data_IF_806636378228
#
_entry.id   IF_806636378228
#
_cell.length_a   1.000
_cell.length_b   1.000
_cell.length_c   1.000
_cell.angle_alpha   90.00
_cell.angle_beta   90.00
_cell.angle_gamma   90.00
#
_symmetry.space_group_name_H-M   'P 1'
#
loop_
_entity.id
_entity.type
_entity.pdbx_description
1 polymer ?
#
# COMPACT_ATOMS: atom_id res chain seq x y z
N UNK A 1 21.01 -36.39 -43.63
CA UNK A 1 22.82 -35.90 -43.40
C UNK A 1 22.69 -35.01 -41.89
N UNK A 2 23.93 -35.24 -41.22
CA UNK A 2 23.90 -34.51 -39.79
C UNK A 2 24.66 -33.85 -40.15
N UNK A 3 24.77 -31.92 -39.03
CA UNK A 3 26.15 -31.98 -39.15
C UNK A 3 26.60 -32.31 -37.83
N UNK A 4 28.12 -31.79 -37.92
CA UNK A 4 29.15 -32.34 -36.89
C UNK A 4 29.03 -31.10 -36.09
N UNK A 5 28.88 -31.51 -34.62
CA UNK A 5 29.33 -30.64 -33.18
C UNK A 5 31.02 -30.66 -33.18
N UNK A 6 31.93 -29.88 -33.49
CA UNK A 6 33.29 -29.59 -32.93
C UNK A 6 33.55 -29.17 -31.39
N UNK A 7 33.69 -30.18 -30.73
CA UNK A 7 34.70 -29.96 -29.20
C UNK A 7 35.68 -29.55 -29.09
N UNK A 8 36.08 -28.14 -28.19
CA UNK A 8 36.85 -27.40 -27.74
C UNK A 8 37.33 -27.90 -26.83
N UNK A 9 38.02 -27.60 -26.03
CA UNK A 9 38.72 -28.15 -24.58
C UNK A 9 40.53 -27.83 -24.53
N UNK A 10 41.01 -26.90 -24.15
CA UNK A 10 42.07 -27.25 -23.09
C UNK A 10 42.23 -27.35 -22.09
N UNK A 11 42.99 -27.99 -21.91
CA UNK A 11 43.58 -29.06 -20.27
C UNK A 11 44.25 -28.52 -19.53
N UNK A 12 44.09 -28.40 -17.81
CA UNK A 12 44.44 -28.64 -16.99
C UNK A 12 45.51 -27.53 -16.25
N UNK A 13 45.31 -27.19 -14.94
CA UNK A 13 46.25 -26.70 -14.08
C UNK A 13 45.88 -27.44 -12.94
N UNK A 14 46.87 -28.73 -12.23
CA UNK A 14 46.51 -28.85 -10.90
C UNK A 14 47.56 -28.07 -9.88
N UNK A 15 46.61 -27.60 -9.15
CA UNK A 15 47.29 -27.05 -7.77
C UNK A 15 46.45 -27.51 -6.46
N UNK A 16 47.12 -28.51 -5.82
CA UNK A 16 47.02 -29.10 -4.35
C UNK A 16 47.51 -27.36 -3.04
N UNK A 17 46.46 -27.07 -2.39
CA UNK A 17 46.88 -26.63 -1.30
C UNK A 17 46.60 -27.43 -0.18
N UNK A 18 46.74 -26.55 1.12
CA UNK A 18 46.74 -27.91 2.64
C UNK A 18 45.95 -27.66 3.25
N UNK A 19 45.55 -28.82 3.87
CA UNK A 19 44.52 -28.57 4.81
C UNK A 19 45.19 -28.07 6.23
N UNK A 20 45.09 -26.56 7.10
CA UNK A 20 45.88 -26.37 8.18
C UNK A 20 44.80 -26.66 9.41
N UNK A 21 44.18 -27.62 10.18
CA UNK A 21 43.63 -27.54 11.31
C UNK A 21 44.28 -26.56 12.64
N UNK A 22 43.29 -25.63 12.71
CA UNK A 22 43.47 -24.58 13.65
C UNK A 22 42.49 -24.96 15.00
N UNK A 23 43.27 -25.32 15.76
CA UNK A 23 42.29 -26.15 17.11
C UNK A 23 42.54 -24.63 18.09
N UNK A 24 41.25 -23.83 18.68
CA UNK A 24 41.20 -23.07 19.21
C UNK A 24 40.69 -23.05 20.15
N UNK A 25 40.89 -23.40 21.81
CA UNK A 25 40.50 -23.52 23.20
C UNK A 25 39.63 -22.13 23.31
N UNK A 26 38.27 -22.63 23.95
CA UNK A 26 37.57 -22.03 24.73
C UNK A 26 37.93 -21.51 25.98
N UNK A 27 37.75 -20.05 25.59
CA UNK A 27 37.61 -19.70 27.15
C UNK A 27 36.80 -18.48 27.38
N UNK A 28 35.57 -18.39 28.44
CA UNK A 28 34.48 -17.65 28.24
C UNK A 28 34.25 -16.61 29.14
N UNK A 29 34.86 -15.26 28.20
CA UNK A 29 34.58 -14.11 29.21
C UNK A 29 34.92 -12.95 28.20
N UNK A 30 33.66 -12.09 27.84
CA UNK A 30 33.39 -10.86 27.58
C UNK A 30 31.66 -10.79 25.83
N UNK A 31 30.82 -10.31 26.95
CA UNK A 31 29.81 -9.84 25.80
C UNK A 31 29.79 -8.50 25.10
N UNK A 32 30.34 -8.55 24.06
CA UNK A 32 30.58 -7.13 23.54
C UNK A 32 30.31 -7.26 21.72
N UNK A 33 29.22 -6.20 21.12
CA UNK A 33 28.41 -6.56 19.80
C UNK A 33 30.24 -5.97 19.03
N UNK A 34 30.29 -6.88 18.01
CA UNK A 34 31.44 -6.70 17.50
C UNK A 34 32.15 -7.50 16.38
N UNK A 35 31.11 -8.43 15.67
CA UNK A 35 31.57 -9.31 14.15
C UNK A 35 30.84 -8.82 13.38
N UNK A 36 29.92 -7.94 12.70
CA UNK A 36 29.13 -7.63 12.06
C UNK A 36 29.91 -6.61 11.45
N UNK A 37 29.84 -5.61 12.70
CA UNK A 37 30.56 -3.93 12.23
C UNK A 37 31.25 -3.85 11.90
N UNK A 38 32.52 -4.76 12.02
CA UNK A 38 34.10 -5.29 11.12
C UNK A 38 34.12 -5.40 10.23
N UNK A 39 33.24 -5.72 9.64
CA UNK A 39 33.18 -6.10 7.96
C UNK A 39 32.21 -5.17 7.15
N UNK A 40 31.81 -4.70 7.94
CA UNK A 40 30.58 -3.42 7.11
C UNK A 40 30.98 -2.43 7.92
N UNK A 41 31.44 -1.40 7.78
CA UNK A 41 31.69 -0.15 8.55
C UNK A 41 29.95 -0.02 9.15
N UNK A 42 29.83 0.70 9.88
CA UNK A 42 28.76 1.51 10.72
C UNK A 42 28.57 3.03 9.75
N UNK A 43 27.71 2.93 8.83
CA UNK A 43 27.05 4.04 7.49
C UNK A 43 26.34 4.43 8.50
N UNK A 44 26.07 5.41 9.16
CA UNK A 44 25.11 6.32 9.89
C UNK A 44 23.83 6.45 8.72
N UNK A 45 22.78 5.91 9.59
CA UNK A 45 21.37 6.12 8.80
C UNK A 45 21.58 6.99 7.61
N UNK A 46 21.67 7.19 6.55
CA UNK A 46 21.34 8.45 5.78
C UNK A 46 20.05 8.37 5.77
N UNK A 47 19.69 9.57 6.75
CA UNK A 47 18.50 10.22 6.09
C UNK A 47 17.78 9.96 4.37
N UNK A 48 16.88 9.59 4.03
CA UNK A 48 16.64 9.27 2.47
C UNK A 48 16.66 10.88 1.88
N UNK A 49 17.68 10.86 1.16
CA UNK A 49 17.72 12.47 -0.02
C UNK A 49 15.77 12.89 -0.24
N UNK A 50 15.45 11.76 -0.02
CA UNK A 50 14.02 12.19 -0.54
C UNK A 50 12.92 12.81 0.60
N UNK A 51 13.29 12.99 1.81
CA UNK A 51 12.71 13.72 2.79
C UNK A 51 11.20 12.21 3.58
N UNK A 52 11.09 11.09 2.82
CA UNK A 52 10.66 10.39 3.10
C UNK A 52 10.71 10.06 4.05
N UNK A 53 9.73 9.71 4.87
CA UNK A 53 9.82 8.64 6.83
C UNK A 53 8.73 7.95 6.43
N UNK A 54 9.15 6.58 6.31
CA UNK A 54 8.36 5.03 6.50
C UNK A 54 8.08 4.92 8.24
N UNK A 55 7.41 4.63 8.42
CA UNK A 55 7.23 4.41 10.19
C UNK A 55 5.69 2.77 9.75
N UNK A 56 7.03 1.57 9.87
CA UNK A 56 5.55 0.58 9.84
C UNK A 56 4.57 0.32 11.14
N UNK A 57 5.86 0.39 12.39
CA UNK A 57 4.96 0.07 13.52
C UNK A 57 4.07 1.36 13.47
N UNK A 58 4.46 2.12 13.61
CA UNK A 58 3.31 3.22 13.64
C UNK A 58 2.32 3.20 12.76
N UNK A 59 2.25 2.73 11.59
CA UNK A 59 1.18 2.46 10.18
C UNK A 59 1.71 3.82 9.55
N UNK A 60 2.28 4.56 9.83
CA UNK A 60 2.24 5.91 8.86
C UNK A 60 3.43 6.04 8.09
N UNK A 61 3.30 6.81 7.13
CA UNK A 61 4.73 7.65 6.00
C UNK A 61 4.09 9.31 6.61
N UNK A 62 5.21 9.71 6.11
CA UNK A 62 5.40 11.30 6.01
C UNK A 62 6.62 12.15 4.91
N UNK A 63 6.23 12.82 4.87
CA UNK A 63 6.79 13.26 3.87
C UNK A 63 6.87 14.85 3.39
N UNK A 64 7.79 15.66 2.98
CA UNK A 64 7.82 17.34 2.67
C UNK A 64 6.80 17.47 1.10
N UNK A 65 6.05 18.48 1.25
CA UNK A 65 4.94 19.05 -0.15
C UNK A 65 5.35 20.65 0.19
N UNK A 66 4.83 21.13 -0.36
CA UNK A 66 4.73 22.46 -0.70
C UNK A 66 3.11 23.28 -1.18
N UNK A 67 2.74 23.80 -0.75
CA UNK A 67 1.52 24.08 -0.93
C UNK A 67 1.02 25.32 -2.05
N UNK A 68 0.56 25.25 -2.86
CA UNK A 68 0.34 25.30 -4.15
C UNK A 68 -0.71 26.84 -4.14
N UNK A 69 0.12 27.88 -5.34
CA UNK A 69 -1.55 29.08 -5.45
C UNK A 69 -2.69 28.05 -5.82
N UNK A 70 -3.69 28.56 -5.41
CA UNK A 70 -4.76 28.88 -5.61
C UNK A 70 -6.05 29.81 -7.05
N UNK A 71 -6.42 29.53 -7.56
CA UNK A 71 -7.05 30.41 -7.99
C UNK A 71 -6.08 30.87 -9.09
N UNK A 72 -5.31 30.50 -10.00
CA UNK A 72 -4.33 31.04 -10.89
C UNK A 72 -5.17 31.15 -12.07
N UNK A 73 -6.04 30.90 -12.90
CA UNK A 73 -6.78 30.63 -13.81
C UNK A 73 -8.31 30.84 -13.35
N UNK A 74 -8.79 31.53 -14.15
CA UNK A 74 -10.25 31.98 -13.94
C UNK A 74 -11.26 31.13 -14.39
N UNK A 75 -10.85 30.05 -15.22
CA UNK A 75 -11.26 29.04 -16.34
C UNK A 75 -11.98 27.77 -15.30
N UNK A 76 -11.21 27.43 -14.46
CA UNK A 76 -11.35 26.49 -13.63
C UNK A 76 -12.98 27.56 -12.01
N UNK A 77 -12.57 28.88 -11.66
CA UNK A 77 -13.51 29.45 -10.84
C UNK A 77 -13.31 28.99 -9.22
N UNK A 78 -11.65 28.66 -9.33
CA UNK A 78 -11.76 28.16 -8.38
C UNK A 78 -11.49 26.53 -7.39
N UNK A 79 -12.16 25.85 -8.69
CA UNK A 79 -12.04 24.06 -8.37
C UNK A 79 -10.62 23.73 -8.86
N UNK A 80 -10.52 22.60 -7.71
CA UNK A 80 -9.74 21.46 -7.52
C UNK A 80 -9.93 20.65 -7.69
N UNK A 81 -8.94 19.32 -8.34
CA UNK A 81 -9.25 18.21 -8.87
C UNK A 81 -8.75 17.23 -8.46
N UNK A 82 -7.18 18.14 -7.86
CA UNK A 82 -6.24 17.05 -6.79
C UNK A 82 -6.21 17.27 -5.34
N UNK A 83 -5.91 16.27 -4.31
CA UNK A 83 -5.16 17.13 -3.42
C UNK A 83 -3.63 17.27 -3.11
N UNK A 84 -2.60 16.16 -3.83
CA UNK A 84 -1.81 16.18 -3.92
C UNK A 84 -1.21 15.27 -5.46
N UNK A 85 0.09 16.14 -5.83
CA UNK A 85 0.46 15.66 -7.06
C UNK A 85 1.98 15.93 -6.59
N UNK A 86 2.42 15.14 -7.95
CA UNK A 86 4.16 15.11 -7.92
C UNK A 86 4.57 16.35 -8.88
N UNK A 87 5.87 16.75 -8.81
CA UNK A 87 6.09 17.90 -9.40
C UNK A 87 5.92 17.25 -10.95
N UNK A 88 5.48 18.41 -11.93
CA UNK A 88 4.99 18.03 -12.76
C UNK A 88 3.74 17.26 -13.26
N UNK A 89 2.96 17.27 -12.47
CA UNK A 89 1.74 17.29 -12.44
C UNK A 89 0.93 18.50 -12.66
N UNK A 90 -0.36 17.88 -12.38
CA UNK A 90 -1.50 19.14 -12.15
C UNK A 90 -1.83 20.12 -11.32
N UNK A 91 -0.30 21.18 -11.06
CA UNK A 91 -0.33 21.90 -9.96
C UNK A 91 -1.18 22.84 -10.10
N UNK A 92 -1.96 23.19 -10.89
CA UNK A 92 -2.65 24.73 -10.95
C UNK A 92 -4.08 24.37 -10.44
N UNK A 93 -4.42 23.10 -10.60
CA UNK A 93 -5.48 22.37 -9.68
C UNK A 93 -5.75 21.35 -8.54
N UNK A 94 -4.36 21.63 -7.61
CA UNK A 94 -3.92 20.97 -6.69
C UNK A 94 -3.92 21.83 -5.44
N UNK A 95 -4.02 21.29 -3.90
CA UNK A 95 -3.62 22.03 -2.88
C UNK A 95 -2.10 21.44 -2.90
N UNK A 96 -1.45 20.77 -3.25
CA UNK A 96 -0.08 20.33 -2.72
C UNK A 96 0.66 19.66 -4.02
N UNK A 97 2.30 19.99 -3.81
CA UNK A 97 3.20 19.13 -4.45
C UNK A 97 4.50 18.78 -4.06
N UNK A 98 4.38 17.70 -4.42
CA UNK A 98 6.16 16.85 -3.92
C UNK A 98 6.56 16.53 -4.78
N UNK A 99 8.27 16.39 -4.40
CA UNK A 99 9.04 15.78 -5.35
C UNK A 99 9.22 14.15 -5.30
N UNK A 100 8.53 13.85 -4.45
CA UNK A 100 8.19 12.26 -4.56
C UNK A 100 7.33 11.63 -6.02
N UNK A 101 8.05 10.79 -6.21
CA UNK A 101 7.14 10.10 -7.31
C UNK A 101 6.06 9.33 -6.84
N UNK A 102 5.06 9.59 -7.65
CA UNK A 102 3.99 7.91 -7.18
C UNK A 102 4.36 6.65 -6.52
N UNK A 103 5.26 6.54 -7.46
CA UNK A 103 6.18 4.97 -7.29
C UNK A 103 6.45 5.11 -5.64
N UNK A 104 7.69 6.24 -5.35
CA UNK A 104 7.68 5.82 -4.04
C UNK A 104 7.11 5.97 -3.03
N UNK A 105 5.87 7.00 -3.52
CA UNK A 105 5.31 6.65 -2.32
C UNK A 105 4.24 5.73 -2.35
N UNK A 106 3.77 4.98 -3.33
CA UNK A 106 2.99 3.49 -3.52
C UNK A 106 3.94 2.49 -2.51
N UNK A 107 4.95 2.46 -2.75
CA UNK A 107 5.93 1.64 -2.37
C UNK A 107 6.30 1.50 -0.36
N UNK A 108 6.02 3.13 -0.46
CA UNK A 108 6.27 3.54 1.19
C UNK A 108 4.41 3.03 2.05
N UNK A 109 3.21 3.44 1.11
CA UNK A 109 2.56 2.65 1.65
C UNK A 109 2.55 1.47 1.79
N UNK A 110 2.81 0.35 0.62
CA UNK A 110 2.65 -1.13 0.98
C UNK A 110 3.85 -1.25 1.87
N UNK A 111 4.44 -0.67 2.49
CA UNK A 111 5.36 -1.19 3.64
C UNK A 111 4.77 -0.98 5.17
N UNK A 112 4.00 0.18 4.95
CA UNK A 112 2.73 0.04 6.21
C UNK A 112 1.67 -0.44 6.19
N UNK A 113 1.43 -1.74 5.39
CA UNK A 113 0.62 -2.99 5.22
C UNK A 113 -0.49 -2.33 4.29
N UNK A 114 -0.58 -1.59 3.57
CA UNK A 114 -1.52 -0.79 2.82
C UNK A 114 -1.28 -1.77 1.12
N UNK A 115 -2.72 -2.12 0.69
CA UNK A 115 -2.61 -2.74 -0.54
C UNK A 115 -3.57 -1.93 -1.51
N UNK A 116 -3.19 -2.26 -2.75
CA UNK A 116 -4.20 -2.15 -3.56
C UNK A 116 -5.71 -2.02 -3.90
N UNK A 117 -6.62 -1.75 -3.80
CA UNK A 117 -7.69 -1.51 -3.68
C UNK A 117 -8.51 -1.48 -5.37
N UNK A 118 -9.63 -1.15 -5.37
CA UNK A 118 -10.55 -0.86 -6.90
C UNK A 118 -10.51 0.32 -6.68
N UNK A 119 -9.60 1.05 -8.25
CA UNK A 119 -10.35 2.46 -8.49
C UNK A 119 -11.74 2.40 -8.43
N UNK A 120 -12.35 4.13 -7.85
CA UNK A 120 -13.52 3.96 -8.38
C UNK A 120 -14.05 4.21 -10.23
N UNK A 121 -14.96 3.61 -10.65
CA UNK A 121 -15.43 3.63 -11.58
C UNK A 121 -16.82 4.58 -12.07
N UNK A 122 -17.13 4.54 -13.09
CA UNK A 122 -18.63 5.33 -13.13
C UNK A 122 -19.89 4.11 -12.62
N UNK A 123 -20.14 5.01 -11.54
CA UNK A 123 -21.56 4.72 -10.66
C UNK A 123 -20.55 3.92 -9.33
N UNK A 124 -19.34 3.89 -9.39
CA UNK A 124 -19.11 2.52 -8.41
C UNK A 124 -17.66 3.49 -7.54
N UNK A 125 -18.12 3.62 -6.14
CA UNK A 125 -17.24 4.18 -5.55
C UNK A 125 -15.86 3.22 -5.33
N UNK A 126 -14.65 4.16 -5.07
CA UNK A 126 -13.42 3.42 -4.62
C UNK A 126 -13.72 2.31 -3.72
N UNK A 127 -13.03 1.20 -3.60
CA UNK A 127 -12.72 0.22 -3.06
C UNK A 127 -11.60 -0.14 -2.16
N UNK A 128 -10.93 -0.02 -0.78
CA UNK A 128 -9.23 -0.82 -0.65
C UNK A 128 -9.53 0.25 1.02
N UNK A 129 -8.40 -0.22 1.73
CA UNK A 129 -7.49 0.25 2.73
C UNK A 129 -8.07 1.49 3.16
N UNK A 130 -8.55 2.21 4.13
CA UNK A 130 -8.38 3.38 4.83
C UNK A 130 -6.91 4.26 4.86
N UNK A 131 -7.16 5.25 4.75
CA UNK A 131 -5.84 6.18 5.05
C UNK A 131 -6.51 7.41 5.42
N UNK A 132 -6.17 7.93 6.63
CA UNK A 132 -6.12 9.42 7.50
C UNK A 132 -4.87 9.95 7.00
N UNK A 133 -5.56 11.10 6.41
CA UNK A 133 -4.00 12.46 5.59
C UNK A 133 -4.03 13.56 6.31
N UNK A 134 -3.39 14.06 7.15
CA UNK A 134 -3.06 15.23 7.90
C UNK A 134 -1.57 15.51 7.27
N UNK A 135 -1.71 17.47 6.55
CA UNK A 135 -1.06 18.46 7.04
C UNK A 135 -0.27 18.73 7.94
N UNK A 136 0.91 19.10 8.08
CA UNK A 136 1.62 19.32 9.18
C UNK A 136 2.73 20.45 8.97
N UNK A 137 2.12 21.78 9.52
CA UNK A 137 3.24 22.53 9.01
C UNK A 137 3.32 23.63 10.80
N UNK A 138 4.42 24.92 10.39
CA UNK A 138 4.72 25.48 11.26
C UNK A 138 4.18 27.07 11.14
N UNK A 139 3.23 27.84 12.11
CA UNK A 139 2.50 28.77 12.00
C UNK A 139 2.90 29.79 13.41
N UNK A 140 3.33 30.68 12.94
CA UNK A 140 3.95 31.81 14.46
C UNK A 140 4.43 30.95 14.92
N UNK A 141 5.81 30.10 15.08
CA UNK A 141 6.38 29.34 15.97
C UNK A 141 5.58 27.83 16.53
N UNK A 142 4.41 27.61 16.12
CA UNK A 142 3.54 26.60 16.76
C UNK A 142 3.64 25.60 15.73
N UNK A 143 3.41 24.25 16.17
CA UNK A 143 3.64 23.29 14.98
C UNK A 143 1.28 23.18 15.29
N UNK A 144 1.14 22.93 13.81
CA UNK A 144 -0.53 22.88 13.11
C UNK A 144 0.02 21.68 12.63
N UNK A 145 -1.82 20.51 13.29
CA UNK A 145 -1.78 19.08 12.28
C UNK A 145 -3.29 19.95 11.96
N UNK A 146 -3.65 19.50 10.76
CA UNK A 146 -4.95 19.54 10.38
C UNK A 146 -5.36 18.42 9.38
N UNK A 147 -6.47 17.77 9.00
CA UNK A 147 -6.58 16.58 8.08
C UNK A 147 -7.06 17.65 7.09
N UNK A 148 -6.67 17.21 6.06
CA UNK A 148 -7.09 17.72 4.44
C UNK A 148 -8.18 18.13 4.50
N UNK A 149 -9.00 17.52 5.03
CA UNK A 149 -10.34 18.11 4.40
C UNK A 149 -10.90 18.93 5.12
N UNK A 150 -10.05 19.57 5.97
CA UNK A 150 -10.61 21.17 6.53
C UNK A 150 -10.16 22.22 5.52
N UNK A 151 -8.71 21.50 5.11
CA UNK A 151 -8.54 22.42 4.03
C UNK A 151 -8.98 22.69 2.50
N UNK A 152 -10.19 22.16 2.36
CA UNK A 152 -10.75 21.88 1.51
C UNK A 152 -12.64 22.29 1.89
N UNK A 153 -13.17 23.04 0.90
CA UNK A 153 -14.56 23.49 0.98
C UNK A 153 -15.33 22.88 -0.43
N UNK A 154 -16.36 22.73 -0.07
CA UNK A 154 -17.25 22.14 -1.35
C UNK A 154 -18.09 24.48 -1.54
N UNK A 155 -18.12 23.76 -3.48
CA UNK A 155 -18.17 25.14 -3.43
C UNK A 155 -19.35 25.69 -3.87
N UNK A 156 -20.62 24.53 -4.04
CA UNK A 156 -22.13 24.73 -3.89
C UNK A 156 -22.25 25.43 -2.83
N UNK A 157 -21.79 24.47 -1.41
CA UNK A 157 -22.01 24.88 -0.39
C UNK A 157 -21.67 25.70 0.84
N UNK A 158 -20.31 25.97 -0.01
CA UNK A 158 -19.20 26.73 1.05
C UNK A 158 -19.15 26.43 2.98
N UNK A 159 -19.42 24.96 2.29
CA UNK A 159 -18.93 24.08 3.84
C UNK A 159 -17.80 23.24 3.47
N UNK A 160 -16.82 22.89 4.67
CA UNK A 160 -15.97 22.01 4.70
C UNK A 160 -16.49 21.01 4.31
N UNK A 161 -15.30 19.91 3.40
CA UNK A 161 -15.16 18.72 3.40
C UNK A 161 -15.66 17.90 4.42
N UNK A 162 -16.61 17.03 4.14
CA UNK A 162 -17.12 16.03 5.11
C UNK A 162 -15.89 14.87 5.61
N UNK A 163 -15.43 14.90 6.88
CA UNK A 163 -14.35 14.53 7.30
C UNK A 163 -14.30 12.67 7.29
N UNK A 164 -12.96 12.30 7.33
CA UNK A 164 -13.44 10.50 6.98
C UNK A 164 -12.26 10.47 6.37
N UNK A 165 -11.47 9.49 6.54
CA UNK A 165 -10.26 8.16 5.69
C UNK A 165 -10.84 8.52 4.37
N UNK A 166 -9.89 8.57 3.74
CA UNK A 166 -9.59 8.28 1.87
C UNK A 166 -9.25 6.67 1.84
N UNK A 167 -9.28 6.23 0.58
CA UNK A 167 -9.17 4.87 -0.08
C UNK A 167 -8.29 4.95 -0.64
N UNK A 168 -7.28 4.18 0.35
CA UNK A 168 -5.74 3.67 -0.87
C UNK A 168 -6.15 2.59 -1.89
N UNK A 169 -6.73 2.92 -3.33
CA UNK A 169 -7.00 2.24 -4.46
C UNK A 169 -5.15 1.61 -4.80
N UNK A 170 -4.22 2.24 -5.06
CA UNK A 170 -2.61 2.35 -5.49
C UNK A 170 -2.51 2.57 -6.64
N UNK A 171 -3.34 2.45 -7.56
CA UNK A 171 -3.68 3.18 -9.01
C UNK A 171 -3.51 2.09 -10.24
N UNK A 172 -4.27 2.22 -11.15
CA UNK A 172 -4.42 1.51 -12.45
C UNK A 172 -3.00 0.46 -12.65
N UNK A 173 -2.25 -0.64 -13.53
CA UNK A 173 -1.37 -0.97 -14.22
C UNK A 173 -1.51 -0.07 -15.34
N UNK A 174 -0.42 0.66 -16.48
CA UNK A 174 -0.77 0.58 -17.57
C UNK A 174 0.90 0.68 -17.98
N UNK A 175 0.79 0.74 -19.50
CA UNK A 175 1.80 0.32 -20.20
C UNK A 175 2.35 1.42 -20.73
N UNK A 176 3.73 1.60 -20.47
CA UNK A 176 4.80 2.88 -21.13
C UNK A 176 4.77 2.62 -22.35
N UNK A 177 4.09 3.55 -23.09
CA UNK A 177 4.35 2.98 -24.58
C UNK A 177 5.76 3.42 -24.98
N UNK A 178 6.88 4.23 -24.42
CA UNK A 178 8.55 4.04 -24.60
C UNK A 178 8.64 3.04 -24.21
N UNK A 179 8.93 2.84 -23.10
CA UNK A 179 9.98 1.54 -22.43
C UNK A 179 9.40 0.33 -22.67
N UNK A 180 7.87 -0.02 -23.16
CA UNK A 180 7.20 -0.56 -22.81
C UNK A 180 7.05 -1.73 -21.68
N UNK A 181 7.07 -1.25 -20.54
CA UNK A 181 7.17 -1.71 -18.99
C UNK A 181 5.78 -1.54 -18.58
N UNK A 182 5.18 -2.27 -17.51
CA UNK A 182 4.14 -1.87 -16.60
C UNK A 182 4.23 -1.00 -15.77
N UNK A 183 3.84 -0.06 -15.86
CA UNK A 183 3.76 0.99 -14.45
C UNK A 183 2.74 1.54 -13.83
N UNK A 184 2.46 2.25 -12.79
CA UNK A 184 1.40 2.54 -12.27
C UNK A 184 1.41 3.85 -13.19
N UNK A 185 -0.39 3.84 -13.76
CA UNK A 185 -1.01 4.81 -14.19
C UNK A 185 -0.49 6.57 -13.55
N UNK A 186 -0.68 6.41 -12.07
CA UNK A 186 -0.37 7.66 -10.86
C UNK A 186 1.43 7.93 -11.77
N UNK A 187 2.15 7.45 -12.41
CA UNK A 187 3.51 7.51 -12.36
C UNK A 187 3.43 7.89 -13.56
N UNK A 188 2.58 8.30 -14.64
CA UNK A 188 2.55 9.04 -15.73
C UNK A 188 1.52 10.21 -15.74
N UNK A 189 0.43 10.39 -14.81
CA UNK A 189 0.03 11.44 -14.36
C UNK A 189 0.32 12.45 -13.51
N UNK A 190 1.06 12.22 -12.64
CA UNK A 190 1.74 12.35 -11.45
C UNK A 190 0.71 12.61 -10.17
N UNK A 191 -0.48 11.88 -10.29
CA UNK A 191 -1.50 12.17 -9.58
C UNK A 191 -1.22 11.37 -8.55
N UNK A 192 -1.68 11.76 -7.47
CA UNK A 192 -1.32 11.56 -5.81
C UNK A 192 -2.55 10.75 -5.20
N UNK A 193 -3.40 11.95 -4.67
CA UNK A 193 -4.58 12.04 -4.32
C UNK A 193 -5.61 12.83 -5.46
N UNK A 194 -6.61 12.11 -5.71
CA UNK A 194 -7.84 12.70 -6.51
C UNK A 194 -9.05 12.73 -5.47
N UNK A 195 -9.79 13.51 -6.23
CA UNK A 195 -11.18 14.24 -5.99
C UNK A 195 -12.18 13.60 -6.87
N UNK A 196 -12.03 13.19 -8.01
CA UNK A 196 -13.08 12.94 -8.86
C UNK A 196 -13.28 10.88 -9.30
N UNK A 197 -14.27 10.41 -8.81
CA UNK A 197 -14.16 8.92 -9.74
C UNK A 197 -13.69 9.09 -11.35
N UNK A 198 -13.72 9.61 -11.97
CA UNK A 198 -13.43 9.24 -13.49
C UNK A 198 -11.95 9.39 -14.00
N UNK A 199 -11.36 9.95 -12.55
CA UNK A 199 -9.62 10.12 -12.85
C UNK A 199 -9.68 8.70 -11.57
N UNK A 200 -9.37 7.41 -12.53
CA UNK A 200 -8.70 5.92 -11.88
C UNK A 200 -7.39 6.23 -11.73
N UNK A 201 -6.55 7.12 -11.75
CA UNK A 201 -4.75 7.29 -11.80
C UNK A 201 -4.54 7.70 -10.25
N UNK A 202 -4.48 7.83 -9.48
CA UNK A 202 -4.62 8.40 -8.28
C UNK A 202 -4.21 6.72 -7.41
N UNK A 203 -3.17 7.23 -6.42
CA UNK A 203 -3.05 6.55 -5.50
C UNK A 203 -3.75 6.34 -4.33
N UNK A 204 -4.80 7.55 -3.90
CA UNK A 204 -5.58 7.20 -3.14
C UNK A 204 -6.53 8.36 -3.69
N UNK A 205 -8.29 8.14 -3.54
CA UNK A 205 -8.95 8.23 -3.93
C UNK A 205 -10.10 8.68 -2.88
N UNK A 206 -11.16 9.82 -3.55
CA UNK A 206 -12.21 10.68 -2.89
C UNK A 206 -13.44 8.95 -2.49
N UNK A 207 -13.49 9.02 -1.16
CA UNK A 207 -14.90 7.55 -1.46
C UNK A 207 -16.03 8.37 -0.77
N UNK A 208 -16.13 10.33 -0.54
CA UNK A 208 -17.33 10.71 -0.47
C UNK A 208 -18.46 10.46 -1.63
N UNK A 209 -20.04 10.68 -2.12
CA UNK A 209 -20.76 10.42 -2.86
C UNK A 209 -20.55 11.48 -3.57
N UNK A 210 -20.57 12.90 -3.57
CA UNK A 210 -19.92 14.04 -3.90
C UNK A 210 -18.92 13.76 -5.10
N UNK A 211 -17.98 13.36 -5.00
CA UNK A 211 -16.99 13.17 -5.49
C UNK A 211 -17.22 12.31 -7.08
N UNK A 212 -18.53 12.66 -7.48
CA UNK A 212 -19.44 12.07 -8.81
C UNK A 212 -19.43 13.32 -10.04
N UNK A 213 -19.99 14.68 -8.70
CA UNK A 213 -19.85 15.75 -9.62
C UNK A 213 -18.23 15.92 -9.93
N UNK A 214 -18.13 17.06 -11.40
CA UNK A 214 -16.98 17.65 -11.53
C UNK A 214 -16.97 19.08 -10.85
N UNK A 215 -16.07 19.55 -10.28
CA UNK A 215 -15.92 21.20 -10.44
C UNK A 215 -16.80 21.65 -8.61
N UNK A 216 -16.79 20.72 -7.90
CA UNK A 216 -17.65 20.94 -6.58
C UNK A 216 -16.89 21.07 -5.57
N UNK A 217 -15.37 21.13 -5.63
CA UNK A 217 -14.33 21.22 -4.56
C UNK A 217 -13.41 21.95 -5.15
N UNK A 218 -13.13 22.92 -3.85
CA UNK A 218 -11.79 24.09 -3.74
C UNK A 218 -11.26 24.46 -2.66
N UNK A 219 -10.33 25.12 -2.30
CA UNK A 219 -9.20 25.05 -1.51
C UNK A 219 -10.29 26.22 -0.51
N UNK A 220 -10.19 26.02 0.96
CA UNK A 220 -10.45 26.25 2.04
C UNK A 220 -8.91 27.51 2.22
N UNK A 221 -9.19 28.60 1.47
CA UNK A 221 -8.02 29.76 1.84
C UNK A 221 -8.06 30.01 3.01
N UNK A 222 -8.76 29.99 4.22
CA UNK A 222 -8.53 29.93 5.42
C UNK A 222 -8.08 29.38 6.20
N UNK A 223 -8.07 28.30 5.95
CA UNK A 223 -7.55 27.22 6.57
C UNK A 223 -5.79 26.33 5.52
N UNK A 224 -5.79 27.15 4.74
CA UNK A 224 -4.87 26.68 4.07
C UNK A 224 -3.58 27.54 4.41
N UNK A 225 -2.45 26.76 4.25
CA UNK A 225 -0.80 27.61 4.40
C UNK A 225 -0.73 28.38 3.84
N UNK A 226 -0.13 29.39 3.37
CA UNK A 226 0.07 30.49 2.28
C UNK A 226 0.79 29.72 0.69
N UNK A 227 0.33 30.05 -0.11
CA UNK A 227 0.98 29.46 -1.43
C UNK A 227 2.78 29.58 -0.92
N UNK A 228 3.49 28.23 -1.22
CA UNK A 228 4.87 28.44 -0.94
C UNK A 228 5.17 28.19 0.06
N UNK A 229 4.40 28.12 1.18
CA UNK A 229 5.06 27.23 2.25
C UNK A 229 4.99 25.27 2.19
N UNK A 230 6.15 25.13 3.09
CA UNK A 230 6.98 24.29 3.18
C UNK A 230 5.66 23.74 4.01
N UNK A 231 5.11 22.35 3.59
CA UNK A 231 4.38 21.49 5.22
C UNK A 231 4.97 19.99 4.88
N UNK A 232 4.75 19.30 5.66
CA UNK A 232 4.47 17.44 5.66
C UNK A 232 3.07 17.44 5.36
N UNK A 233 3.14 16.33 4.67
CA UNK A 233 1.90 15.22 4.53
C UNK A 233 2.24 14.10 5.08
N UNK A 234 1.29 13.76 5.88
CA UNK A 234 1.28 12.49 6.73
C UNK A 234 0.15 11.93 6.73
N UNK A 235 0.24 9.91 5.57
CA UNK A 235 -0.35 9.60 5.87
C UNK A 235 -0.40 8.20 6.64
N UNK A 236 -1.91 8.20 7.24
CA UNK A 236 -1.85 6.82 8.61
C UNK A 236 -2.55 5.68 8.06
N UNK A 237 -2.76 4.51 7.98
CA UNK A 237 -3.08 3.71 7.95
C UNK A 237 -4.68 3.32 8.83
N UNK A 238 -5.99 3.60 8.27
CA UNK A 238 -6.83 3.81 9.41
C UNK A 238 -6.93 2.03 9.55
N UNK A 239 -7.31 1.65 11.07
CA UNK A 239 -7.75 0.25 11.33
C UNK A 239 -8.96 0.52 11.96
N UNK A 240 -9.69 -0.82 12.23
CA UNK A 240 -10.71 -0.54 13.37
C UNK A 240 -10.56 -1.64 14.42
N UNK A 241 -10.27 -0.78 15.89
CA UNK A 241 -9.98 -1.56 17.00
C UNK A 241 -10.53 -3.06 16.94
N UNK A 242 -9.32 -3.80 17.15
CA UNK A 242 -9.80 -5.19 17.66
C UNK A 242 -10.62 -5.55 18.79
N UNK A 243 -11.74 -6.11 18.84
CA UNK A 243 -12.12 -6.79 19.50
C UNK A 243 -11.08 -7.97 20.66
N UNK A 244 -11.57 -8.19 21.55
CA UNK A 244 -10.86 -9.14 22.36
C UNK A 244 -11.01 -10.65 22.07
N UNK A 245 -10.75 -11.57 21.90
CA UNK A 245 -10.73 -12.69 21.67
C UNK A 245 -11.47 -12.68 19.69
N UNK A 246 -10.89 -12.23 19.13
CA UNK A 246 -10.24 -12.11 17.50
C UNK A 246 -9.15 -12.72 17.55
N UNK A 247 -8.85 -13.77 16.65
CA UNK A 247 -7.48 -14.25 15.86
C UNK A 247 -7.73 -13.69 14.56
N UNK A 248 -6.39 -14.02 14.37
CA UNK A 248 -5.89 -13.93 12.59
C UNK A 248 -5.66 -14.89 11.93
N UNK A 249 -5.66 -15.35 11.19
CA UNK A 249 -5.11 -16.37 10.80
C UNK A 249 -4.52 -16.41 9.26
N UNK A 250 -3.80 -16.93 8.73
CA UNK A 250 -3.15 -16.96 6.99
C UNK A 250 -3.60 -18.82 6.49
N UNK A 251 -4.03 -18.76 6.13
CA UNK A 251 -4.29 -20.02 5.42
C UNK A 251 -3.78 -20.30 4.32
N UNK A 252 -2.64 -21.24 4.37
CA UNK A 252 -2.18 -21.62 2.60
C UNK A 252 -2.90 -22.79 2.58
N UNK A 253 -3.13 -22.96 1.33
CA UNK A 253 -4.19 -24.26 0.74
C UNK A 253 -3.43 -24.59 -0.42
N UNK A 254 -2.85 -26.16 -0.75
CA UNK A 254 -2.84 -26.88 -1.95
C UNK A 254 -3.22 -27.85 -2.16
N UNK A 255 -3.02 -27.87 -3.94
CA UNK A 255 -4.21 -29.46 -4.48
C UNK A 255 -4.74 -28.64 -5.43
N UNK A 256 -5.91 -29.75 -5.64
CA UNK A 256 -6.68 -29.16 -6.70
C UNK A 256 -7.54 -28.17 -6.37
N UNK A 257 -7.07 -27.04 -6.24
CA UNK A 257 -7.86 -25.75 -5.52
C UNK A 257 -8.17 -24.36 -6.44
N UNK A 258 -7.65 -24.41 -8.13
CA UNK A 258 -7.32 -23.09 -8.64
C UNK A 258 -8.67 -24.38 -9.73
N UNK A 259 -9.36 -23.05 -10.24
CA UNK A 259 -10.73 -23.49 -10.90
C UNK A 259 -11.96 -24.25 -10.99
N UNK A 260 -12.09 -24.62 -9.70
CA UNK A 260 -13.20 -25.47 -8.91
C UNK A 260 -13.99 -24.58 -7.74
N UNK A 261 -14.16 -23.46 -7.96
CA UNK A 261 -15.14 -22.66 -7.02
C UNK A 261 -14.73 -22.46 -5.67
N UNK A 262 -12.79 -22.57 -5.29
CA UNK A 262 -12.46 -22.86 -4.04
C UNK A 262 -12.76 -21.62 -3.31
N UNK A 263 -12.62 -20.02 -3.87
CA UNK A 263 -12.15 -19.40 -3.50
C UNK A 263 -14.10 -18.52 -3.03
N UNK A 264 -14.41 -18.58 -4.23
CA UNK A 264 -16.29 -18.77 -3.47
C UNK A 264 -16.53 -19.51 -2.47
N UNK A 265 -16.60 -20.40 -2.61
CA UNK A 265 -16.52 -21.38 -1.68
C UNK A 265 -16.41 -20.86 -0.18
N UNK A 266 -15.13 -20.14 -0.08
CA UNK A 266 -14.05 -20.12 1.19
C UNK A 266 -15.10 -18.50 1.85
N UNK A 267 -15.01 -17.50 0.51
CA UNK A 267 -16.01 -16.39 0.66
C UNK A 267 -17.17 -16.88 1.18
N UNK A 268 -18.10 -17.60 0.40
CA UNK A 268 -19.24 -17.72 1.33
C UNK A 268 -19.55 -18.50 2.23
N UNK A 269 -18.29 -19.04 3.03
CA UNK A 269 -18.43 -19.76 4.33
C UNK A 269 -17.70 -18.68 4.96
N UNK A 270 -17.22 -17.51 4.86
CA UNK A 270 -16.37 -16.88 5.86
C UNK A 270 -17.64 -16.11 6.30
N UNK A 271 -18.15 -15.04 5.19
CA UNK A 271 -19.62 -14.54 5.03
C UNK A 271 -20.76 -14.69 6.23
N UNK A 272 -20.76 -16.45 6.07
CA UNK A 272 -21.59 -16.94 6.62
C UNK A 272 -21.47 -17.03 8.27
N UNK A 273 -20.30 -17.16 8.47
CA UNK A 273 -19.77 -17.03 9.72
C UNK A 273 -19.38 -16.00 10.50
N UNK A 274 -19.22 -14.92 10.13
CA UNK A 274 -19.02 -13.60 10.13
C UNK A 274 -18.08 -13.15 10.32
N UNK A 275 -16.79 -13.74 9.62
CA UNK A 275 -15.68 -13.26 9.36
C UNK A 275 -15.22 -12.48 8.78
N UNK A 276 -13.75 -11.65 8.14
CA UNK A 276 -13.50 -10.76 7.50
C UNK A 276 -12.13 -11.62 6.99
N UNK A 277 -11.74 -10.86 6.04
CA UNK A 277 -10.49 -11.23 5.43
C UNK A 277 -10.32 -10.93 4.16
N UNK A 278 -9.65 -12.11 3.13
CA UNK A 278 -9.81 -12.32 2.14
C UNK A 278 -9.23 -13.62 1.73
N UNK A 279 -9.52 -14.01 0.34
CA UNK A 279 -9.19 -15.47 -0.54
C UNK A 279 -8.05 -14.78 -1.82
N UNK A 280 -7.32 -15.64 -2.05
CA UNK A 280 -6.99 -15.14 -3.30
C UNK A 280 -6.34 -16.74 -4.09
N UNK A 281 -5.75 -16.87 -5.28
CA UNK A 281 -4.97 -17.48 -6.06
C UNK A 281 -3.54 -17.20 -5.85
N UNK A 282 -2.59 -18.23 -5.52
CA UNK A 282 -1.33 -17.78 -5.58
C UNK A 282 -0.12 -18.13 -6.87
N UNK A 283 -1.12 -18.97 -7.97
CA UNK A 283 -0.57 -19.49 -8.63
C UNK A 283 -1.33 -20.42 -9.04
N UNK A 284 -0.87 -22.16 -10.22
CA UNK A 284 -1.28 -23.36 -10.34
C UNK A 284 -1.83 -24.02 -8.53
N UNK A 285 -2.73 -24.26 -8.49
CA UNK A 285 -2.82 -25.39 -7.13
C UNK A 285 -3.00 -24.70 -6.14
N UNK A 286 -2.68 -23.88 -5.96
CA UNK A 286 -2.48 -22.63 -4.65
C UNK A 286 -3.24 -21.96 -4.70
N UNK A 287 -3.67 -21.69 -3.08
CA UNK A 287 -5.07 -20.46 -2.54
C UNK A 287 -4.41 -19.84 -1.10
N UNK A 288 -4.55 -19.02 -0.49
CA UNK A 288 -4.28 -18.12 0.33
C UNK A 288 -5.25 -17.89 0.77
N UNK A 289 -6.26 -17.52 2.29
CA UNK A 289 -7.11 -17.38 2.82
C UNK A 289 -6.77 -16.24 4.33
N UNK A 290 -6.20 -15.23 4.26
CA UNK A 290 -6.20 -13.79 5.60
C UNK A 290 -7.38 -14.21 6.03
N UNK A 291 -7.95 -14.56 7.00
CA UNK A 291 -9.12 -14.72 8.00
C UNK A 291 -9.19 -14.20 9.43
N UNK A 292 -10.05 -12.86 9.77
CA UNK A 292 -9.80 -12.50 10.89
C UNK A 292 -11.21 -12.64 11.43
N UNK A 293 -11.33 -13.06 12.35
CA UNK A 293 -12.66 -12.90 13.39
C UNK A 293 -12.91 -13.79 14.90
N UNK A 294 -13.73 -13.74 15.06
CA UNK A 294 -13.83 -14.81 16.51
C UNK A 294 -12.88 -16.26 16.65
N UNK A 295 -12.50 -16.55 17.74
CA UNK A 295 -11.63 -17.94 17.56
C UNK A 295 -12.11 -18.93 17.19
N UNK A 296 -13.22 -19.42 17.51
CA UNK A 296 -14.42 -20.42 17.40
C UNK A 296 -14.84 -20.23 16.20
N UNK A 297 -15.09 -19.33 15.17
CA UNK A 297 -15.42 -19.50 14.01
C UNK A 297 -14.44 -19.20 13.01
N UNK A 298 -13.30 -19.06 13.37
CA UNK A 298 -11.75 -19.31 12.56
C UNK A 298 -11.16 -20.32 12.30
N UNK A 299 -11.32 -21.16 13.79
CA UNK A 299 -11.63 -22.83 13.52
C UNK A 299 -12.49 -23.31 13.35
N UNK A 300 -13.22 -22.85 12.89
CA UNK A 300 -14.67 -23.33 12.02
C UNK A 300 -14.66 -23.49 10.42
N UNK A 301 -14.16 -22.60 9.68
CA UNK A 301 -13.45 -21.91 8.55
C UNK A 301 -12.39 -22.84 8.28
N UNK A 302 -11.47 -22.66 9.23
CA UNK A 302 -10.72 -23.23 8.87
C UNK A 302 -10.52 -25.09 8.64
N UNK A 303 -11.86 -25.54 9.27
CA UNK A 303 -11.93 -27.15 9.04
C UNK A 303 -12.54 -27.06 7.77
N UNK A 304 -13.24 -26.37 7.46
CA UNK A 304 -13.92 -26.19 6.27
C UNK A 304 -13.04 -25.93 4.97
N UNK A 305 -12.58 -25.59 5.12
CA UNK A 305 -10.84 -25.40 4.13
C UNK A 305 -10.48 -26.58 4.02
N UNK A 306 -10.37 -27.53 4.88
CA UNK A 306 -9.40 -28.88 4.57
C UNK A 306 -10.33 -29.90 3.70
N UNK A 307 -11.75 -29.44 3.29
CA UNK A 307 -12.56 -30.06 2.60
C UNK A 307 -12.48 -29.48 1.31
N UNK A 308 -12.68 -28.23 1.37
CA UNK A 308 -13.11 -27.28 0.59
C UNK A 308 -15.10 -27.57 -0.37
N UNK A 309 -15.05 -26.88 -1.42
CA UNK A 309 -15.88 -27.38 -2.71
C UNK A 309 -16.28 -28.78 -3.29
N UNK A 310 -17.03 -29.39 -3.51
CA UNK A 310 -17.46 -30.69 -4.06
C UNK A 310 -16.33 -31.26 -5.17
N UNK A 311 -15.57 -30.14 -5.78
CA UNK A 311 -14.86 -30.58 -7.13
C UNK A 311 -13.39 -30.10 -7.08
N UNK A 312 -12.85 -29.53 -5.56
CA UNK A 312 -11.59 -29.54 -5.29
C UNK A 312 -11.14 -30.90 -4.65
N UNK A 313 -9.55 -31.01 -4.74
CA UNK A 313 -8.66 -32.04 -3.65
C UNK A 313 -7.81 -31.15 -2.86
N UNK A 314 -7.93 -30.97 -1.86
CA UNK A 314 -7.22 -30.46 -0.95
C UNK A 314 -6.11 -31.30 -0.33
N UNK A 315 -4.83 -30.81 -1.01
CA UNK A 315 -3.47 -31.75 -0.09
C UNK A 315 -2.98 -31.16 0.56
N UNK A 316 -2.81 -30.13 1.21
CA UNK A 316 -2.27 -29.19 2.37
C UNK A 316 -3.11 -28.14 2.57
N UNK A 317 -3.50 -27.45 4.21
CA UNK A 317 -3.75 -26.79 4.36
C UNK A 317 -2.19 -26.10 5.48
N UNK A 318 -1.91 -25.24 5.45
CA UNK A 318 -0.64 -24.56 6.44
C UNK A 318 -1.32 -23.57 7.02
N UNK A 319 -1.46 -23.35 8.19
CA UNK A 319 -2.04 -22.24 9.27
C UNK A 319 -0.67 -21.30 10.06
N UNK A 320 -0.99 -20.62 9.99
CA UNK A 320 -0.25 -19.31 10.71
C UNK A 320 -0.76 -18.35 10.86
N UNK A 321 -0.80 -18.04 12.38
CA UNK A 321 -1.25 -17.05 13.55
C UNK A 321 -0.56 -15.66 13.13
N UNK A 322 -1.79 -14.80 13.19
CA UNK A 322 -0.55 -13.43 12.83
C UNK A 322 -1.31 -12.20 14.14
N UNK A 323 -0.99 -11.22 14.00
CA UNK A 323 -1.50 -10.07 15.08
C UNK A 323 -2.83 -10.01 14.25
N UNK A 324 -4.12 -9.78 14.82
CA UNK A 324 -5.08 -9.51 14.27
C UNK A 324 -4.63 -7.69 13.91
N UNK A 325 -5.70 -7.00 12.92
CA UNK A 325 -5.49 -5.74 12.43
C UNK A 325 -6.46 -5.00 12.33
N UNK A 326 -7.91 -5.51 12.18
CA UNK A 326 -9.04 -4.86 12.26
C UNK A 326 -9.25 -3.97 11.45
N UNK A 327 -8.71 -5.09 9.86
CA UNK A 327 -8.14 -3.98 8.49
C UNK A 327 -9.33 -4.63 7.44
N UNK A 328 -9.93 -5.46 7.88
CA UNK A 328 -11.09 -5.77 6.24
C UNK A 328 -12.28 -5.69 7.08
N UNK A 329 -12.98 -5.24 6.66
CA UNK A 329 -14.59 -4.88 6.95
C UNK A 329 -15.48 -6.30 6.31
N UNK A 330 -14.95 -6.66 5.01
CA UNK A 330 -15.99 -7.91 5.00
C UNK A 330 -15.19 -9.03 4.60
N UNK A 331 -15.24 -10.41 4.21
CA UNK A 331 -14.85 -11.20 3.35
C UNK A 331 -14.63 -10.99 1.61
N UNK A 332 -13.66 -11.00 1.33
CA UNK A 332 -13.40 -10.35 -0.22
C UNK A 332 -12.45 -11.04 -1.39
N UNK A 333 -12.74 -11.45 -2.44
CA UNK A 333 -11.92 -12.36 -3.08
C UNK A 333 -10.93 -11.52 -4.06
N UNK A 334 -9.60 -11.92 -3.76
CA UNK A 334 -8.77 -11.02 -4.30
C UNK A 334 -8.41 -11.65 -5.63
N UNK A 335 -7.93 -10.97 -6.59
CA UNK A 335 -7.11 -11.65 -7.81
C UNK A 335 -6.06 -11.29 -8.82
#
# INVERSE_FOLDING_TARGET
MRPRFFSWWPAGCRGTLPVLTLVLLLSPTCRGAGFFDKLFGRQPAETPASGLVVDPAGRKISFPATTLKQGKYLELKGAIEYVLVSEGGKEYESLFVTKLTPREINLALMQIGLRGGQPAAQGRPPKGRKVAVFMEYQQQGRAVRQPIEALMTHLKTNLPVSPGPWIYTGSLPSRDPVSGKILLQASLTHSIIGLHSTDASPLLQNPRPEQAQENIYGANLKALPPPGAAVRLVFERVTAPVPPGVKRVQADITGRVTGVGFRNFTQHQASALGLTGYVRNMGEDRVTAMIEGPADKVAQLVTLLKTGPKAARVAQVQIKELKPEGDYEEFEIEY
#
